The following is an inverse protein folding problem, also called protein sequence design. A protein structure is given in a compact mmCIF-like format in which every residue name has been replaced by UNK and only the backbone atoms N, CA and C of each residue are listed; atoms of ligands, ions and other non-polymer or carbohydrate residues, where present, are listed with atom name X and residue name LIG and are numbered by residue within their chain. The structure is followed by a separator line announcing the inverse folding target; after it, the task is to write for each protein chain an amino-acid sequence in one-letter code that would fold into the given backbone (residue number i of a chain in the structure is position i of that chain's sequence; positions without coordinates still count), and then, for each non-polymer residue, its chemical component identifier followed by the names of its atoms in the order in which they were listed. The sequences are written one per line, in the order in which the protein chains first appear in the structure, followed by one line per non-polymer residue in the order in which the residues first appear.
data_IF_412368524983
#
_entry.id   IF_412368524983
#
_cell.length_a   1.000
_cell.length_b   1.000
_cell.length_c   1.000
_cell.angle_alpha   90.00
_cell.angle_beta   90.00
_cell.angle_gamma   90.00
#
_symmetry.space_group_name_H-M   'P 1'
#
loop_
_entity.id
_entity.type
_entity.pdbx_description
1 polymer ?
#
# COMPACT_ATOMS: atom_id res chain seq x y z
N UNK A 1 2.64 26.36 7.25
CA UNK A 1 4.07 25.56 7.71
C UNK A 1 4.03 24.20 8.37
N UNK A 2 4.56 23.65 7.66
CA UNK A 2 4.84 22.00 8.15
C UNK A 2 5.80 22.13 9.73
N UNK A 3 5.13 21.62 10.35
CA UNK A 3 6.54 20.97 11.60
C UNK A 3 7.62 20.54 11.65
N UNK A 4 8.17 20.89 12.12
CA UNK A 4 10.02 20.81 11.64
C UNK A 4 9.93 19.41 11.74
N UNK A 5 9.51 18.42 12.12
CA UNK A 5 9.56 16.88 12.18
C UNK A 5 8.93 16.41 10.69
N UNK A 6 7.92 17.16 10.46
CA UNK A 6 7.60 17.05 8.91
C UNK A 6 8.44 17.14 7.65
N UNK A 7 8.77 18.34 8.17
CA UNK A 7 9.62 19.15 7.07
C UNK A 7 11.46 17.89 6.82
N UNK A 8 11.49 17.49 8.17
CA UNK A 8 12.24 16.62 8.46
C UNK A 8 12.56 15.16 7.55
N UNK A 9 11.38 14.93 7.68
CA UNK A 9 11.11 13.75 6.97
C UNK A 9 10.86 13.92 5.44
N UNK A 10 10.30 14.92 4.87
CA UNK A 10 9.71 15.31 3.50
C UNK A 10 11.13 15.19 2.74
N UNK A 11 12.68 15.94 3.62
CA UNK A 11 13.78 16.22 3.30
C UNK A 11 14.55 14.59 3.53
N UNK A 12 14.05 13.51 3.98
CA UNK A 12 14.60 12.46 4.19
C UNK A 12 14.19 11.35 3.30
N UNK A 13 13.11 11.38 2.74
CA UNK A 13 12.08 11.32 1.80
C UNK A 13 12.94 11.42 0.63
N UNK A 14 13.24 12.87 -0.04
CA UNK A 14 13.68 13.29 -1.15
C UNK A 14 15.19 12.66 -1.06
N UNK A 15 16.07 13.03 -0.39
CA UNK A 15 17.38 11.92 -0.05
C UNK A 15 17.42 10.79 -0.64
N UNK A 16 16.87 9.81 -0.01
CA UNK A 16 16.43 8.62 -0.33
C UNK A 16 15.96 8.17 -1.57
N UNK A 17 14.96 9.20 -2.21
CA UNK A 17 14.49 8.80 -3.68
C UNK A 17 16.02 9.83 -4.52
N UNK A 18 16.50 10.18 -4.19
CA UNK A 18 17.63 10.94 -5.13
C UNK A 18 18.64 9.96 -5.23
N UNK A 19 19.17 9.01 -4.21
CA UNK A 19 19.71 8.05 -4.34
C UNK A 19 19.45 7.05 -4.84
N UNK A 20 18.40 6.60 -4.82
CA UNK A 20 17.25 5.03 -5.74
C UNK A 20 18.03 5.81 -7.11
N UNK A 21 17.28 6.67 -7.35
CA UNK A 21 17.17 7.37 -8.43
C UNK A 21 18.47 7.42 -9.54
N UNK A 22 20.05 7.77 -8.63
CA UNK A 22 21.08 8.23 -9.63
C UNK A 22 21.94 6.51 -9.61
N UNK A 23 21.14 5.74 -8.90
CA UNK A 23 21.87 4.49 -8.69
C UNK A 23 21.05 3.29 -9.48
N UNK A 24 19.87 3.49 -9.19
CA UNK A 24 19.04 2.74 -10.07
C UNK A 24 17.96 3.05 -11.56
N UNK A 25 18.65 4.41 -12.11
CA UNK A 25 17.38 4.82 -13.13
C UNK A 25 17.51 3.79 -14.41
N UNK A 26 18.50 3.02 -14.72
CA UNK A 26 18.71 2.38 -15.71
C UNK A 26 18.01 0.92 -15.55
N UNK A 27 18.37 0.80 -14.20
CA UNK A 27 17.26 -1.44 -13.73
C UNK A 27 15.58 -0.56 -13.32
N UNK A 28 15.13 0.49 -12.76
CA UNK A 28 13.99 0.84 -12.66
C UNK A 28 13.39 2.11 -13.61
N UNK A 29 12.53 1.43 -14.78
CA UNK A 29 11.87 2.89 -15.25
C UNK A 29 11.10 3.73 -15.05
N UNK A 30 10.21 3.36 -13.61
CA UNK A 30 9.08 4.26 -13.49
C UNK A 30 9.48 5.00 -11.79
N UNK A 31 9.56 5.73 -11.84
CA UNK A 31 9.89 6.54 -10.68
C UNK A 31 9.14 6.34 -9.81
N UNK A 32 7.57 6.33 -10.20
CA UNK A 32 6.83 6.10 -9.08
C UNK A 32 6.87 5.09 -7.66
N UNK A 33 7.93 3.81 -8.59
CA UNK A 33 8.60 2.82 -7.76
C UNK A 33 9.40 3.00 -6.61
N UNK A 34 10.48 3.79 -7.63
CA UNK A 34 11.10 4.33 -6.22
C UNK A 34 10.57 5.66 -5.43
N UNK A 35 9.77 6.35 -5.57
CA UNK A 35 9.20 7.01 -4.64
C UNK A 35 8.29 5.93 -3.37
N UNK A 36 7.80 5.28 -4.19
CA UNK A 36 6.80 4.34 -2.85
C UNK A 36 8.17 3.34 -2.24
N UNK A 37 8.95 3.28 -2.55
CA UNK A 37 10.22 2.62 -2.02
C UNK A 37 11.02 3.74 -1.08
N UNK A 38 10.77 4.71 -1.32
CA UNK A 38 11.67 5.70 -0.40
C UNK A 38 10.72 6.43 0.42
N UNK A 39 9.19 6.69 -0.05
CA UNK A 39 8.49 6.68 1.59
C UNK A 39 8.16 5.50 2.39
N UNK A 40 7.88 4.25 1.69
CA UNK A 40 8.12 2.73 2.72
C UNK A 40 9.43 3.03 4.23
N UNK A 41 10.33 3.12 3.63
CA UNK A 41 11.58 3.81 5.01
C UNK A 41 11.46 4.39 5.28
N UNK A 42 10.49 5.80 5.57
CA UNK A 42 10.31 6.68 5.99
C UNK A 42 9.41 6.55 6.88
N UNK A 43 7.64 6.27 6.41
CA UNK A 43 6.88 5.38 6.97
C UNK A 43 7.01 4.35 8.11
N UNK A 44 7.92 3.44 8.30
CA UNK A 44 8.26 2.62 8.63
C UNK A 44 9.70 2.87 9.94
N UNK A 45 10.23 4.41 9.85
CA UNK A 45 11.31 4.92 10.31
C UNK A 45 12.39 3.89 10.61
N UNK A 46 12.27 3.73 9.49
CA UNK A 46 13.76 2.74 9.24
C UNK A 46 14.92 3.60 8.44
N UNK A 47 15.96 3.31 8.81
CA UNK A 47 17.05 3.94 8.20
C UNK A 47 17.69 2.91 6.57
N UNK A 48 17.31 3.98 5.35
CA UNK A 48 17.91 3.21 4.46
C UNK A 48 19.56 3.45 4.12
N UNK A 49 19.97 2.24 3.82
CA UNK A 49 21.16 1.91 3.56
C UNK A 49 21.17 1.15 2.17
N UNK A 50 21.82 1.55 1.04
CA UNK A 50 21.37 1.33 -0.42
C UNK A 50 22.29 0.17 -0.59
N UNK A 51 23.19 -0.18 -0.05
CA UNK A 51 24.27 -1.27 -0.45
C UNK A 51 23.41 -2.57 0.08
N UNK A 52 23.57 -2.54 1.75
CA UNK A 52 22.42 -3.42 2.76
C UNK A 52 20.68 -3.99 1.01
N UNK A 53 20.26 -2.74 0.74
CA UNK A 53 19.40 -2.77 0.21
C UNK A 53 19.44 -3.37 -1.55
N UNK A 54 20.63 -3.27 -2.22
CA UNK A 54 21.00 -3.65 -3.27
C UNK A 54 21.50 -5.12 -3.52
N UNK A 55 22.25 -5.41 -2.55
CA UNK A 55 22.74 -6.70 -2.02
C UNK A 55 21.43 -7.77 -1.96
N UNK A 56 20.49 -7.23 -0.89
CA UNK A 56 19.57 -8.26 -0.69
C UNK A 56 18.67 -8.05 -2.45
N UNK A 57 18.43 -7.19 -2.99
CA UNK A 57 17.46 -7.66 -4.75
C UNK A 57 18.22 -8.03 -5.04
N UNK A 58 19.57 -8.40 -5.37
CA UNK A 58 20.82 -8.99 -6.02
C UNK A 58 20.81 -10.49 -5.42
N UNK A 59 20.72 -10.70 -4.24
CA UNK A 59 20.07 -12.25 -3.96
C UNK A 59 19.11 -12.74 -4.25
N UNK A 60 18.10 -11.67 -4.39
CA UNK A 60 16.82 -12.09 -4.60
C UNK A 60 16.60 -13.32 -5.52
N UNK A 61 17.44 -12.09 -7.16
CA UNK A 61 17.71 -12.61 -8.58
C UNK A 61 18.02 -13.41 -8.49
N UNK A 62 19.38 -13.89 -7.52
CA UNK A 62 20.69 -15.22 -7.79
C UNK A 62 19.47 -16.19 -7.44
N UNK A 63 18.35 -16.54 -6.53
CA UNK A 63 17.91 -17.23 -5.82
C UNK A 63 16.22 -17.80 -5.94
N UNK A 64 15.99 -16.83 -7.33
CA UNK A 64 14.86 -16.91 -8.01
C UNK A 64 14.92 -18.02 -9.23
N UNK A 65 13.73 -18.86 -9.49
CA UNK A 65 13.47 -19.15 -10.83
C UNK A 65 13.86 -18.88 -12.13
N UNK A 66 14.14 -19.11 -13.39
CA UNK A 66 14.61 -17.67 -14.47
C UNK A 66 12.97 -17.18 -15.03
N UNK A 67 11.94 -17.60 -14.88
CA UNK A 67 10.53 -17.25 -14.91
C UNK A 67 9.62 -16.58 -14.14
N UNK A 68 10.38 -16.07 -12.85
CA UNK A 68 9.85 -15.39 -11.56
C UNK A 68 9.89 -14.10 -12.18
N UNK A 69 8.24 -13.56 -11.66
CA UNK A 69 7.77 -12.04 -11.99
C UNK A 69 9.19 -11.17 -11.24
N UNK A 70 9.80 -11.74 -10.53
CA UNK A 70 10.74 -10.87 -9.29
C UNK A 70 12.04 -10.98 -10.35
N UNK A 71 12.28 -11.42 -11.22
CA UNK A 71 13.40 -11.14 -11.91
C UNK A 71 13.31 -10.00 -12.85
N UNK A 72 12.47 -9.81 -12.67
CA UNK A 72 12.11 -7.74 -13.27
C UNK A 72 12.38 -6.68 -11.90
N UNK A 73 11.99 -5.50 -12.04
CA UNK A 73 12.26 -4.60 -11.02
C UNK A 73 11.38 -4.50 -10.20
N UNK A 74 10.26 -5.70 -10.13
CA UNK A 74 9.67 -6.10 -8.54
C UNK A 74 10.25 -6.60 -7.45
N UNK A 75 11.12 -7.10 -7.87
CA UNK A 75 12.28 -7.75 -6.25
C UNK A 75 12.68 -6.50 -6.15
N UNK A 76 13.21 -5.16 -6.35
CA UNK A 76 13.33 -3.97 -6.00
C UNK A 76 12.24 -3.62 -4.41
N UNK A 77 10.93 -4.00 -5.31
CA UNK A 77 9.86 -3.69 -3.78
C UNK A 77 10.11 -4.48 -2.65
N UNK A 78 10.33 -6.02 -3.33
CA UNK A 78 9.77 -7.00 -2.69
C UNK A 78 11.50 -6.85 -1.26
N UNK A 79 12.60 -6.50 -1.99
CA UNK A 79 13.92 -6.40 -1.12
C UNK A 79 13.58 -4.84 -0.05
N UNK A 80 12.96 -3.70 -0.63
CA UNK A 80 12.55 -3.07 0.02
C UNK A 80 11.79 -3.10 1.66
N UNK A 81 10.54 -3.85 1.19
CA UNK A 81 10.05 -4.63 2.52
C UNK A 81 10.61 -5.77 3.54
N UNK A 82 10.95 -6.27 2.56
CA UNK A 82 12.04 -7.30 3.36
C UNK A 82 13.60 -6.50 4.45
N UNK A 83 13.88 -5.47 3.89
CA UNK A 83 15.07 -5.16 4.39
C UNK A 83 14.10 -3.65 5.57
N UNK A 84 12.89 -3.23 5.05
CA UNK A 84 12.38 -2.49 6.37
C UNK A 84 12.05 -3.42 7.64
N UNK A 85 11.72 -4.48 7.16
CA UNK A 85 11.49 -5.49 8.37
C UNK A 85 11.80 -6.51 9.22
N UNK A 86 13.28 -6.82 8.47
CA UNK A 86 13.85 -7.79 8.75
C UNK A 86 15.67 -7.41 8.75
N UNK A 87 15.89 -6.26 8.16
CA UNK A 87 17.14 -5.58 8.46
C UNK A 87 18.47 -6.52 8.01
N UNK A 88 19.65 -6.92 8.61
CA UNK A 88 20.10 -7.54 8.54
C UNK A 88 20.07 -8.90 8.43
N UNK A 89 18.66 -9.13 8.80
CA UNK A 89 17.98 -10.74 8.89
C UNK A 89 17.45 -10.83 7.38
N UNK A 90 17.21 -9.79 6.43
CA UNK A 90 16.33 -9.78 5.55
C UNK A 90 16.92 -11.23 4.56
N UNK A 91 17.91 -11.51 4.43
CA UNK A 91 18.33 -12.68 3.78
C UNK A 91 17.99 -14.30 3.98
N UNK A 92 17.82 -13.92 5.54
CA UNK A 92 17.59 -15.06 6.05
C UNK A 92 15.77 -15.52 5.70
N UNK A 93 15.50 -13.94 6.59
CA UNK A 93 13.77 -14.11 6.00
C UNK A 93 13.28 -14.06 4.65
N UNK A 94 14.30 -14.16 3.44
CA UNK A 94 13.78 -14.24 2.04
C UNK A 94 13.68 -16.25 1.95
N UNK A 95 13.64 -16.97 2.53
CA UNK A 95 13.56 -18.40 2.51
C UNK A 95 11.77 -18.72 2.67
N UNK A 96 11.66 -18.32 3.95
CA UNK A 96 10.64 -18.32 4.56
C UNK A 96 9.42 -17.75 3.81
N UNK A 97 10.06 -16.47 3.16
CA UNK A 97 8.83 -15.66 2.33
C UNK A 97 8.43 -16.39 1.45
N UNK A 98 9.26 -17.19 0.34
CA UNK A 98 9.26 -17.63 -0.57
C UNK A 98 8.32 -19.18 -0.09
N UNK A 99 8.36 -19.74 0.67
CA UNK A 99 7.64 -20.74 1.19
C UNK A 99 6.24 -20.30 1.45
N UNK A 100 6.00 -18.91 2.33
CA UNK A 100 4.55 -18.64 1.63
C UNK A 100 4.17 -18.61 0.31
N UNK A 101 4.35 -17.74 0.13
CA UNK A 101 4.47 -17.66 -1.70
C UNK A 101 4.14 -19.00 -1.88
N UNK A 102 5.04 -20.02 -2.37
CA UNK A 102 4.83 -21.13 -2.58
C UNK A 102 3.67 -21.90 -2.22
N UNK A 103 3.19 -21.99 -0.98
CA UNK A 103 1.65 -22.27 -0.29
C UNK A 103 0.67 -21.23 -0.93
N UNK A 104 0.85 -20.34 -0.81
CA UNK A 104 -0.66 -19.62 -1.66
C UNK A 104 -0.91 -19.99 -2.99
N UNK A 105 0.27 -20.48 -3.93
CA UNK A 105 -0.27 -20.89 -4.82
C UNK A 105 -0.46 -22.22 -5.12
N UNK A 106 0.15 -22.95 -4.61
CA UNK A 106 -0.84 -24.41 -3.82
C UNK A 106 -2.39 -24.62 -3.75
N UNK A 107 -2.50 -23.61 -3.01
CA UNK A 107 -3.95 -22.94 -2.62
C UNK A 107 -4.50 -22.24 -3.82
N UNK A 108 -4.30 -22.34 -4.74
CA UNK A 108 -5.29 -21.30 -5.95
C UNK A 108 -4.99 -20.05 -6.42
N UNK A 109 -3.96 -19.28 -5.54
CA UNK A 109 -3.48 -18.10 -5.76
C UNK A 109 -2.67 -17.87 -6.78
N UNK A 110 -2.77 -17.04 -7.99
CA UNK A 110 -2.49 -16.88 -9.24
C UNK A 110 -0.31 -16.68 -9.17
N UNK A 111 0.29 -16.99 -9.84
CA UNK A 111 1.74 -16.52 -9.83
C UNK A 111 1.62 -15.09 -10.76
N UNK A 112 1.84 -14.39 -9.75
CA UNK A 112 2.07 -12.62 -10.12
C UNK A 112 2.52 -12.09 -8.84
N UNK A 113 2.88 -10.31 -8.85
CA UNK A 113 3.36 -9.91 -8.35
C UNK A 113 2.35 -9.87 -6.80
N UNK A 114 1.33 -9.52 -6.83
CA UNK A 114 0.29 -9.33 -6.18
C UNK A 114 0.28 -10.59 -5.29
N UNK A 115 0.18 -11.79 -5.42
CA UNK A 115 0.59 -13.16 -4.43
C UNK A 115 1.96 -12.63 -3.53
N UNK A 116 2.97 -12.34 -4.21
CA UNK A 116 4.58 -11.77 -3.35
C UNK A 116 4.10 -11.04 -2.52
N UNK A 117 3.52 -9.88 -2.83
CA UNK A 117 2.78 -8.98 -1.53
C UNK A 117 1.84 -9.23 -0.49
N UNK A 118 0.95 -10.28 -1.21
CA UNK A 118 0.19 -11.02 -0.18
C UNK A 118 1.20 -12.25 0.84
N UNK A 119 2.17 -12.80 0.38
CA UNK A 119 3.07 -13.44 0.93
C UNK A 119 3.96 -12.58 2.19
N UNK A 120 4.53 -11.37 1.65
CA UNK A 120 5.19 -10.30 2.54
C UNK A 120 3.95 -9.91 3.38
N UNK A 121 2.52 -9.91 3.28
CA UNK A 121 1.42 -9.19 4.56
C UNK A 121 1.41 -10.38 5.32
N UNK A 122 1.65 -11.58 5.03
CA UNK A 122 1.52 -12.83 6.01
C UNK A 122 2.65 -12.97 6.34
N UNK A 123 4.15 -12.96 6.12
CA UNK A 123 5.21 -12.86 6.41
C UNK A 123 5.46 -11.99 7.90
N UNK A 124 4.94 -10.85 7.42
CA UNK A 124 5.11 -9.81 8.62
C UNK A 124 4.39 -9.34 9.50
N UNK A 125 2.92 -9.64 9.28
CA UNK A 125 1.84 -9.76 9.93
C UNK A 125 2.38 -10.14 11.38
N UNK A 126 1.75 -9.50 12.49
CA UNK A 126 1.78 -10.22 13.96
C UNK A 126 0.69 -10.92 14.50
N UNK A 127 0.26 -11.94 13.46
CA UNK A 127 -0.59 -12.89 13.93
C UNK A 127 0.00 -13.75 14.54
N UNK A 128 -0.21 -13.85 16.30
CA UNK A 128 0.42 -15.20 16.71
C UNK A 128 -0.73 -15.87 17.25
N UNK A 129 -2.11 -15.49 16.89
CA UNK A 129 -2.94 -17.20 17.37
C UNK A 129 -3.77 -17.54 16.15
N UNK A 130 -3.11 -17.02 14.65
CA UNK A 130 -3.96 -17.68 14.06
C UNK A 130 -3.09 -18.50 13.22
N UNK A 131 -3.06 -19.58 12.71
CA UNK A 131 -2.50 -20.75 11.83
C UNK A 131 -2.01 -20.46 10.43
N UNK A 132 -1.19 -19.37 10.02
CA UNK A 132 -1.10 -19.07 8.62
C UNK A 132 -1.55 -19.49 7.53
N UNK A 133 -1.86 -20.84 6.98
CA UNK A 133 -2.53 -21.61 6.00
C UNK A 133 -4.09 -21.46 6.41
N UNK A 134 -4.71 -21.02 7.68
CA UNK A 134 -5.80 -20.31 7.86
C UNK A 134 -6.15 -19.71 7.36
N UNK A 135 -5.08 -18.48 7.67
CA UNK A 135 -4.94 -17.22 7.04
C UNK A 135 -5.26 -16.89 5.36
N UNK A 136 -4.15 -18.27 4.60
CA UNK A 136 -3.93 -18.08 3.63
C UNK A 136 -5.63 -18.62 3.25
N UNK A 137 -6.31 -19.59 3.73
CA UNK A 137 -7.34 -20.22 3.09
C UNK A 137 -8.80 -19.52 3.20
N UNK A 138 -8.29 -18.23 4.26
CA UNK A 138 -9.48 -17.20 4.32
C UNK A 138 -8.91 -16.34 3.49
N UNK A 139 -8.13 -15.78 3.30
CA UNK A 139 -7.72 -14.96 2.04
C UNK A 139 -8.61 -14.76 0.68
N UNK A 140 -7.63 -16.32 0.62
CA UNK A 140 -8.78 -16.61 -0.81
C UNK A 140 -10.24 -17.04 -0.72
N UNK A 141 -11.08 -17.25 0.37
CA UNK A 141 -12.40 -17.18 0.34
C UNK A 141 -12.75 -16.01 0.43
N UNK A 142 -12.06 -14.91 0.94
CA UNK A 142 -12.18 -13.02 0.84
C UNK A 142 -11.86 -13.12 -0.22
N UNK A 143 -11.27 -13.37 -1.26
CA UNK A 143 -10.57 -13.12 -2.68
C UNK A 143 -12.06 -13.44 -3.58
N UNK A 144 -12.31 -14.64 -3.14
CA UNK A 144 -13.37 -15.43 -3.95
C UNK A 144 -14.75 -14.83 -3.62
N UNK A 145 -14.99 -14.12 -2.75
CA UNK A 145 -16.42 -13.60 -2.38
C UNK A 145 -16.17 -12.07 -2.82
N UNK A 146 -15.25 -11.61 -3.00
CA UNK A 146 -15.32 -9.86 -3.67
C UNK A 146 -15.27 -10.03 -5.10
N UNK A 147 -14.90 -11.57 -5.78
CA UNK A 147 -14.91 -11.95 -7.26
C UNK A 147 -16.53 -12.04 -7.48
N UNK A 148 -17.09 -12.70 -6.52
CA UNK A 148 -18.76 -12.61 -6.80
C UNK A 148 -19.49 -11.77 -7.03
N UNK A 149 -19.54 -10.73 -5.84
CA UNK A 149 -19.87 -9.43 -5.41
C UNK A 149 -19.64 -8.73 -6.82
N UNK A 150 -18.32 -8.26 -7.15
CA UNK A 150 -18.12 -7.59 -8.16
C UNK A 150 -17.33 -7.96 -9.29
N UNK A 151 -17.36 -8.58 -10.27
CA UNK A 151 -16.98 -9.60 -11.15
C UNK A 151 -15.82 -8.81 -11.40
N UNK A 152 -16.43 -7.89 -12.18
CA UNK A 152 -15.46 -7.08 -13.49
C UNK A 152 -14.84 -5.96 -12.61
N UNK A 153 -14.68 -5.67 -11.36
CA UNK A 153 -14.06 -4.90 -10.71
C UNK A 153 -12.78 -5.50 -10.18
N UNK A 154 -13.31 -7.16 -9.77
CA UNK A 154 -12.25 -7.65 -8.72
C UNK A 154 -11.12 -8.49 -9.78
N UNK A 155 -9.70 -8.13 -9.42
CA UNK A 155 -9.21 -8.59 -10.08
C UNK A 155 -7.31 -9.11 -9.79
N UNK A 156 -6.16 -9.75 -9.69
CA UNK A 156 -5.59 -10.13 -8.58
C UNK A 156 -4.56 -9.14 -7.98
N UNK A 157 -5.29 -7.53 -8.23
CA UNK A 157 -4.32 -6.95 -7.46
C UNK A 157 -5.48 -6.22 -6.23
N UNK A 158 -6.77 -7.12 -6.05
CA UNK A 158 -7.51 -7.05 -4.92
C UNK A 158 -6.80 -8.28 -3.96
N UNK A 159 -5.78 -9.13 -4.18
CA UNK A 159 -5.57 -10.22 -3.31
C UNK A 159 -4.70 -9.85 -2.12
N UNK A 160 -3.95 -8.77 -1.86
CA UNK A 160 -3.13 -8.10 -0.99
C UNK A 160 -4.44 -7.52 0.16
N UNK A 161 -5.38 -6.88 -0.60
CA UNK A 161 -6.45 -6.40 0.50
C UNK A 161 -7.74 -7.43 0.86
N UNK A 162 -7.55 -8.44 0.59
CA UNK A 162 -8.44 -9.89 0.78
C UNK A 162 -7.68 -10.62 1.43
N UNK A 163 -6.44 -10.60 1.95
CA UNK A 163 -5.50 -10.90 2.78
C UNK A 163 -5.78 -10.14 4.03
N UNK A 164 -5.47 -8.77 4.05
CA UNK A 164 -5.60 -7.77 5.12
C UNK A 164 -7.07 -8.24 5.93
N UNK A 165 -7.81 -7.87 5.09
CA UNK A 165 -9.46 -8.23 5.66
C UNK A 165 -9.52 -9.81 6.29
N UNK A 166 -9.04 -10.46 5.50
CA UNK A 166 -8.84 -12.09 6.18
C UNK A 166 -7.87 -12.14 7.62
N UNK A 167 -6.81 -11.28 7.86
CA UNK A 167 -6.19 -10.93 9.03
C UNK A 167 -7.57 -10.27 9.99
N UNK A 168 -8.71 -9.91 9.76
CA UNK A 168 -9.58 -9.54 10.95
C UNK A 168 -9.70 -10.75 11.60
N UNK A 169 -10.68 -10.99 12.50
CA UNK A 169 -10.80 -11.89 13.58
C UNK A 169 -12.17 -12.58 12.42
N UNK A 170 -12.98 -12.38 11.87
CA UNK A 170 -14.10 -12.31 10.78
C UNK A 170 -14.25 -11.99 9.37
N UNK A 171 -12.85 -12.23 8.47
CA UNK A 171 -12.91 -11.51 7.00
C UNK A 171 -13.95 -11.50 6.61
N UNK A 172 -14.92 -12.33 6.38
CA UNK A 172 -15.83 -12.14 5.36
C UNK A 172 -16.79 -11.23 6.12
N UNK A 173 -17.41 -10.47 7.65
CA UNK A 173 -17.57 -9.82 8.21
C UNK A 173 -17.22 -8.52 7.94
N UNK A 174 -16.25 -8.63 7.81
CA UNK A 174 -15.24 -6.86 7.13
C UNK A 174 -15.40 -7.06 5.83
N UNK A 175 -15.90 -8.35 5.14
CA UNK A 175 -16.20 -7.45 3.35
C UNK A 175 -17.61 -7.28 3.53
N UNK A 176 -18.97 -7.83 4.08
CA UNK A 176 -19.73 -7.55 4.59
C UNK A 176 -20.01 -6.37 4.49
N UNK A 177 -19.49 -5.65 5.94
CA UNK A 177 -19.04 -4.68 5.80
C UNK A 177 -18.69 -3.31 5.04
N UNK A 178 -17.60 -3.73 4.13
CA UNK A 178 -17.00 -3.40 2.93
C UNK A 178 -18.05 -2.81 1.67
N UNK A 179 -18.62 -4.15 1.50
CA UNK A 179 -19.89 -3.71 0.19
C UNK A 179 -20.94 -2.73 1.08
N UNK A 180 -21.14 -2.47 2.36
CA UNK A 180 -22.07 -1.72 2.95
C UNK A 180 -21.55 -0.46 2.59
N UNK A 181 -20.03 0.05 2.64
CA UNK A 181 -19.44 1.28 2.71
C UNK A 181 -19.59 1.59 1.05
N UNK A 182 -18.81 0.57 0.05
CA UNK A 182 -19.25 1.00 -1.09
C UNK A 182 -21.11 1.31 -1.50
N UNK A 183 -21.61 0.76 -1.39
CA UNK A 183 -23.26 1.23 -1.41
C UNK A 183 -23.59 2.36 -0.88
N UNK A 184 -23.14 2.78 0.47
CA UNK A 184 -22.89 4.21 0.73
C UNK A 184 -22.26 5.44 0.12
N UNK A 185 -20.93 4.93 -0.27
CA UNK A 185 -19.97 5.93 -0.39
C UNK A 185 -20.79 6.01 -2.56
N UNK A 186 -20.73 4.96 -2.97
CA UNK A 186 -21.95 5.44 -4.12
C UNK A 186 -23.48 5.96 -4.22
N UNK A 187 -23.58 6.41 -3.12
CA UNK A 187 -25.61 6.90 -2.67
C UNK A 187 -24.65 7.95 -2.63
N UNK A 188 -23.34 8.83 -1.95
CA UNK A 188 -23.10 9.94 -1.49
C UNK A 188 -22.40 10.07 -2.60
N UNK A 189 -22.42 9.81 -3.97
CA UNK A 189 -21.64 10.58 -5.20
C UNK A 189 -20.13 10.34 -5.36
N UNK A 190 -19.83 9.46 -4.98
CA UNK A 190 -18.51 8.65 -4.94
C UNK A 190 -18.56 7.99 -6.20
N UNK A 191 -17.87 7.97 -7.35
CA UNK A 191 -18.00 7.49 -9.15
C UNK A 191 -17.42 5.90 -8.92
N UNK A 192 -18.71 4.95 -8.90
CA UNK A 192 -18.70 3.70 -9.21
C UNK A 192 -17.47 3.35 -9.89
N UNK A 193 -16.40 1.89 -9.58
CA UNK A 193 -15.29 1.25 -9.93
C UNK A 193 -14.70 0.96 -8.67
N UNK A 194 -13.48 0.42 -9.52
CA UNK A 194 -12.20 -0.74 -8.73
C UNK A 194 -12.08 0.56 -7.73
N UNK A 195 -11.88 2.02 -7.77
CA UNK A 195 -10.77 2.53 -6.61
C UNK A 195 -12.12 3.29 -5.66
N UNK A 196 -13.16 2.76 -5.67
CA UNK A 196 -14.50 3.09 -4.65
C UNK A 196 -14.52 1.12 -4.14
N UNK A 197 -14.39 0.73 -4.57
CA UNK A 197 -13.79 -0.84 -4.11
C UNK A 197 -13.36 -0.83 -3.34
N UNK A 198 -11.54 -0.38 -3.69
CA UNK A 198 -10.29 -0.14 -2.92
C UNK A 198 -10.94 1.17 -1.59
N UNK A 199 -11.07 1.82 -1.50
CA UNK A 199 -11.82 2.80 -0.47
C UNK A 199 -12.39 1.61 0.68
N UNK A 200 -13.74 1.36 -0.33
CA UNK A 200 -14.30 0.62 0.79
C UNK A 200 -13.70 -0.73 1.41
N UNK A 201 -12.89 -1.76 0.71
CA UNK A 201 -12.18 -2.45 1.60
C UNK A 201 -11.55 -1.83 2.49
N UNK A 202 -10.40 -0.67 2.39
CA UNK A 202 -9.45 -0.02 3.15
C UNK A 202 -10.78 0.31 4.58
N UNK A 203 -11.65 1.24 4.29
CA UNK A 203 -12.83 1.59 5.40
C UNK A 203 -13.01 0.34 6.27
N UNK A 204 -13.27 -1.32 5.68
CA UNK A 204 -13.56 -2.33 6.64
C UNK A 204 -12.85 -2.74 7.50
N UNK A 205 -11.33 -2.16 7.00
CA UNK A 205 -10.02 -2.71 8.18
C UNK A 205 -10.51 -2.16 9.38
N UNK A 206 -11.47 -1.19 9.88
CA UNK A 206 -11.18 -0.01 11.09
C UNK A 206 -12.87 -1.07 11.78
N UNK A 207 -12.51 -1.77 12.18
CA UNK A 207 -13.41 -3.13 12.81
C UNK A 207 -14.84 -1.88 14.17
N UNK A 208 -14.18 -1.51 15.01
CA UNK A 208 -14.64 -0.57 15.86
C UNK A 208 -15.52 0.30 15.61
N UNK A 209 -15.14 1.12 14.15
CA UNK A 209 -16.81 1.88 13.70
C UNK A 209 -17.75 1.31 12.95
N UNK A 210 -18.89 1.68 12.90
CA UNK A 210 -19.92 1.21 11.79
C UNK A 210 -19.56 2.12 10.41
N UNK A 211 -20.18 1.30 9.29
CA UNK A 211 -20.03 1.93 8.05
C UNK A 211 -20.81 2.77 7.52
N UNK A 212 -21.76 4.05 8.34
CA UNK A 212 -22.31 5.06 8.26
C UNK A 212 -21.54 6.24 9.01
N UNK A 213 -20.52 6.08 10.04
CA UNK A 213 -19.81 6.81 10.58
C UNK A 213 -18.18 6.76 9.53
N UNK A 214 -18.11 6.27 9.13
CA UNK A 214 -16.56 5.76 8.10
C UNK A 214 -16.90 6.59 6.90
N UNK A 215 -18.21 6.57 6.27
CA UNK A 215 -18.33 6.84 4.66
C UNK A 215 -18.69 8.78 5.38
N UNK A 216 -19.28 8.53 6.06
CA UNK A 216 -19.47 10.24 6.44
C UNK A 216 -18.07 11.17 6.91
N UNK A 217 -17.11 10.33 7.94
CA UNK A 217 -15.72 10.80 7.43
C UNK A 217 -15.11 10.94 6.35
N UNK A 218 -15.40 9.95 5.71
CA UNK A 218 -14.66 9.66 4.20
C UNK A 218 -15.01 11.06 3.17
N UNK A 219 -16.25 11.09 3.69
CA UNK A 219 -17.23 12.19 2.47
C UNK A 219 -17.04 13.71 2.54
N UNK A 220 -16.82 13.83 4.56
CA UNK A 220 -16.36 15.15 4.90
C UNK A 220 -14.46 15.48 4.34
N UNK A 221 -13.84 14.49 4.81
CA UNK A 221 -12.60 14.90 4.09
C UNK A 221 -12.74 14.89 2.57
N UNK A 222 -13.17 14.29 2.33
CA UNK A 222 -13.41 14.86 0.39
C UNK A 222 -13.94 15.98 0.41
N UNK A 223 -14.89 16.36 0.60
CA UNK A 223 -15.28 17.95 0.57
C UNK A 223 -13.81 18.96 0.96
N UNK A 224 -13.46 18.61 2.47
CA UNK A 224 -12.43 19.54 3.11
C UNK A 224 -11.29 19.89 1.73
N UNK A 225 -10.95 18.63 1.12
CA UNK A 225 -10.16 18.61 0.17
C UNK A 225 -10.65 19.58 -1.20
N UNK A 226 -11.70 19.13 -1.64
CA UNK A 226 -12.73 19.89 -3.01
C UNK A 226 -12.63 21.39 -2.50
N UNK A 227 -12.72 21.95 -1.50
CA UNK A 227 -12.48 23.42 -1.06
C UNK A 227 -11.59 24.02 -0.89
N UNK A 228 -10.12 23.56 0.02
CA UNK A 228 -9.20 23.69 0.05
C UNK A 228 -8.41 24.07 -1.43
N UNK A 229 -8.37 22.97 -2.17
CA UNK A 229 -7.91 22.44 -3.41
C UNK A 229 -8.80 22.02 -4.67
N UNK A 230 -8.39 21.42 -5.54
CA UNK A 230 -8.82 20.34 -6.53
C UNK A 230 -9.54 19.48 -6.00
N UNK A 231 -11.04 18.88 -6.86
CA UNK A 231 -11.77 18.17 -6.25
C UNK A 231 -10.89 16.82 -6.78
N UNK A 232 -11.26 15.98 -5.35
CA UNK A 232 -9.90 14.42 -5.62
C UNK A 232 -10.72 13.86 -6.91
N UNK A 233 -9.66 13.14 -7.90
CA UNK A 233 -10.16 12.17 -8.63
C UNK A 233 -10.10 10.37 -8.06
N UNK A 234 -11.10 9.84 -8.43
CA UNK A 234 -11.44 8.28 -8.47
C UNK A 234 -10.15 7.71 -7.70
N UNK A 235 -9.15 7.70 -8.17
CA UNK A 235 -7.96 6.99 -7.92
C UNK A 235 -6.92 7.75 -6.64
N UNK A 236 -7.91 8.97 -6.29
CA UNK A 236 -7.41 9.33 -4.69
C UNK A 236 -8.29 8.82 -3.52
N UNK A 237 -9.20 8.31 -3.89
CA UNK A 237 -10.24 7.57 -3.20
C UNK A 237 -9.52 6.76 -1.78
N UNK A 238 -8.39 5.90 -2.16
CA UNK A 238 -8.20 4.66 -1.40
C UNK A 238 -6.84 5.57 -0.10
N UNK A 239 -6.48 7.11 -0.54
CA UNK A 239 -5.99 7.68 0.20
C UNK A 239 -6.67 8.61 1.36
N UNK A 240 -7.93 9.02 0.38
CA UNK A 240 -8.82 9.59 1.63
C UNK A 240 -9.32 8.61 2.65
N UNK A 241 -9.63 7.27 2.21
CA UNK A 241 -10.01 5.98 3.15
C UNK A 241 -8.99 5.98 4.18
N UNK A 242 -7.56 6.12 4.04
CA UNK A 242 -6.39 6.15 5.25
C UNK A 242 -6.34 7.12 5.90
N UNK A 243 -6.85 8.56 5.38
CA UNK A 243 -7.00 9.39 6.33
C UNK A 243 -8.28 9.31 7.54
N UNK A 244 -9.33 8.40 7.19
CA UNK A 244 -10.54 8.04 8.18
C UNK A 244 -10.09 7.77 9.37
N UNK A 245 -8.67 6.90 9.45
CA UNK A 245 -8.03 6.25 10.75
C UNK A 245 -8.07 7.24 12.04
N UNK A 246 -7.99 8.96 11.31
CA UNK A 246 -7.43 9.96 12.45
C UNK A 246 -9.26 10.09 12.33
N UNK A 247 -8.97 10.72 13.64
CA UNK A 247 -10.66 11.49 13.88
C UNK A 247 -10.51 12.55 13.07
N UNK A 248 -9.65 13.52 13.50
CA UNK A 248 -9.51 14.45 12.41
C UNK A 248 -8.45 14.74 11.79
N UNK A 249 -8.41 14.53 10.59
CA UNK A 249 -7.04 14.69 10.08
C UNK A 249 -6.81 16.17 9.87
N UNK A 250 -5.68 16.82 9.88
CA UNK A 250 -5.33 18.41 9.69
C UNK A 250 -5.14 17.77 7.39
N UNK A 251 -6.23 18.19 6.97
CA UNK A 251 -5.91 18.53 5.46
C UNK A 251 -5.35 19.45 4.98
N UNK A 252 -4.93 20.37 5.86
CA UNK A 252 -3.96 21.64 5.14
C UNK A 252 -2.71 21.08 5.53
N UNK A 253 -2.42 20.58 6.52
CA UNK A 253 -1.02 19.77 6.29
C UNK A 253 -0.44 18.70 5.58
N UNK A 254 -1.55 17.99 5.33
CA UNK A 254 -1.54 17.05 4.08
C UNK A 254 -1.49 18.02 2.40
N UNK A 255 -1.89 19.10 2.29
CA UNK A 255 -2.07 19.63 0.84
C UNK A 255 -0.67 20.28 1.41
N UNK A 256 -0.17 21.01 2.35
CA UNK A 256 1.12 21.39 2.25
C UNK A 256 2.48 20.60 1.92
N UNK A 257 2.12 19.47 2.43
CA UNK A 257 3.81 18.15 1.93
C UNK A 257 3.25 18.41 0.25
N UNK A 258 2.02 17.89 -0.01
CA UNK A 258 1.76 18.12 -1.51
C UNK A 258 2.45 18.77 -2.35
N UNK A 259 2.19 20.06 -1.95
CA UNK A 259 2.44 21.61 -2.46
C UNK A 259 3.99 21.47 -2.65
N UNK A 260 4.98 21.43 -1.29
CA UNK A 260 6.39 21.54 -0.73
C UNK A 260 6.84 20.20 -2.70
N UNK A 261 6.13 18.54 -2.22
CA UNK A 261 6.22 18.00 -3.12
C UNK A 261 6.24 18.22 -5.10
N UNK A 262 5.37 18.99 -5.05
CA UNK A 262 5.30 19.21 -6.42
C UNK A 262 6.00 20.54 -6.95
N UNK A 263 6.64 21.33 -5.71
CA UNK A 263 7.60 22.48 -5.97
C UNK A 263 8.95 21.69 -6.57
N UNK A 264 9.65 20.65 -5.86
CA UNK A 264 10.64 19.56 -6.50
C UNK A 264 10.75 18.92 -7.88
N UNK A 265 11.39 19.22 -8.40
CA UNK A 265 12.07 19.27 -9.91
C UNK A 265 12.00 18.03 -10.42
N UNK A 266 11.70 16.96 -9.38
CA UNK A 266 12.34 15.46 -9.46
C UNK A 266 10.70 15.05 -9.57
N UNK A 267 9.73 15.70 -8.68
CA UNK A 267 8.44 14.92 -8.57
C UNK A 267 7.23 16.32 -9.19
N UNK A 268 7.44 17.33 -9.93
CA UNK A 268 6.99 18.48 -10.85
C UNK A 268 5.75 17.60 -11.19
N UNK A 269 5.97 16.55 -12.13
CA UNK A 269 5.41 15.69 -13.24
C UNK A 269 4.02 14.59 -12.47
N UNK A 270 4.26 14.04 -11.10
CA UNK A 270 4.06 13.21 -10.26
C UNK A 270 3.23 13.75 -9.60
N UNK A 271 1.96 14.65 -9.93
CA UNK A 271 1.23 15.50 -8.85
C UNK A 271 0.32 14.18 -7.81
N UNK A 272 -0.64 13.40 -8.58
CA UNK A 272 -1.16 12.46 -8.13
C UNK A 272 -0.40 11.49 -7.16
N UNK A 273 0.95 10.85 -7.11
CA UNK A 273 1.59 10.09 -6.21
C UNK A 273 2.18 10.95 -5.44
N UNK A 274 2.64 12.44 -5.59
CA UNK A 274 3.24 13.53 -4.16
C UNK A 274 1.69 13.34 -3.53
N UNK A 275 0.30 13.52 -3.93
CA UNK A 275 -0.79 13.54 -2.70
C UNK A 275 -0.75 12.30 -2.28
N UNK A 276 -0.72 11.02 -3.00
CA UNK A 276 -0.39 9.66 -1.92
C UNK A 276 0.63 9.46 -1.03
N UNK A 277 2.12 10.12 -1.25
CA UNK A 277 3.14 10.01 -0.43
C UNK A 277 2.73 11.31 0.21
N UNK A 278 2.13 11.94 0.25
CA UNK A 278 1.96 13.24 1.16
C UNK A 278 1.25 12.50 2.52
N UNK A 279 -0.19 12.03 1.77
CA UNK A 279 -1.30 11.41 2.93
C UNK A 279 0.03 10.76 3.66
N UNK A 280 0.65 9.20 3.27
CA UNK A 280 1.71 8.18 3.52
C UNK A 280 2.58 8.79 4.84
N UNK A 281 3.52 9.91 4.84
CA UNK A 281 4.12 10.93 5.42
C UNK A 281 3.56 11.85 6.58
N UNK A 282 2.46 11.93 6.25
CA UNK A 282 1.65 12.97 7.51
C UNK A 282 0.86 11.78 7.89
N UNK A 283 0.26 10.40 7.78
CA UNK A 283 -0.28 9.04 8.77
C UNK A 283 0.93 8.63 9.79
N UNK A 284 2.63 8.50 9.31
CA UNK A 284 3.54 8.28 10.25
C UNK A 284 3.46 9.14 10.81
N UNK A 285 3.28 10.35 11.00
CA UNK A 285 3.76 11.23 11.99
C UNK A 285 3.20 10.67 13.04
N UNK A 286 1.29 10.53 13.23
CA UNK A 286 0.39 9.93 14.05
C UNK A 286 0.88 8.59 14.78
N UNK A 287 1.69 7.95 13.72
CA UNK A 287 1.80 6.49 14.08
C UNK A 287 3.14 6.41 15.06
N UNK A 288 3.70 7.50 15.48
CA UNK A 288 4.66 7.96 15.73
C UNK A 288 4.63 8.17 17.41
N UNK A 289 3.41 8.92 17.70
CA UNK A 289 2.93 9.86 18.73
C UNK A 289 2.09 8.74 19.74
N UNK A 290 2.40 7.84 19.82
CA UNK A 290 2.03 6.60 20.84
C UNK A 290 0.56 6.61 20.65
N UNK A 291 -0.71 7.51 20.14
CA UNK A 291 -1.59 7.52 20.25
C UNK A 291 -2.32 6.75 19.71
N UNK A 292 -1.82 5.52 19.06
CA UNK A 292 -2.67 4.56 18.21
C UNK A 292 -2.18 3.12 18.48
N UNK A 293 -0.78 3.03 19.52
CA UNK A 293 -0.37 2.03 20.39
C UNK A 293 -1.24 0.90 20.91
N UNK A 294 -2.32 1.96 21.63
CA UNK A 294 -3.19 0.92 22.48
C UNK A 294 -4.45 0.19 22.12
N UNK A 295 -4.72 0.25 20.58
CA UNK A 295 -6.21 0.29 20.32
C UNK A 295 -5.67 -0.91 18.93
N UNK A 296 -4.67 -1.56 18.72
CA UNK A 296 -4.59 -2.43 17.24
C UNK A 296 -4.62 -1.52 15.73
N UNK A 297 -5.35 -0.40 15.83
CA UNK A 297 -5.07 0.79 14.91
C UNK A 297 -4.04 1.09 14.09
N UNK A 298 -2.58 1.35 15.08
CA UNK A 298 -1.17 0.90 14.40
C UNK A 298 -1.19 0.07 13.34
N UNK A 299 -1.19 -1.32 13.71
CA UNK A 299 -0.73 -2.30 12.90
C UNK A 299 -1.82 -2.38 11.58
N UNK A 300 -3.19 -1.40 11.82
CA UNK A 300 -3.82 -1.86 10.60
C UNK A 300 -3.66 -0.57 10.10
N UNK A 301 -3.61 0.64 9.98
CA UNK A 301 -3.12 1.67 9.28
C UNK A 301 -1.44 1.63 8.51
N UNK A 302 -0.56 0.96 9.09
CA UNK A 302 0.98 0.71 8.64
C UNK A 302 0.02 -0.43 7.93
N UNK A 303 -0.05 -1.70 7.74
CA UNK A 303 -0.37 -2.76 7.13
C UNK A 303 -1.60 -1.65 5.90
N UNK A 304 -2.71 -1.15 6.04
CA UNK A 304 -3.39 -0.27 4.92
C UNK A 304 -2.46 0.48 4.05
N UNK A 305 -1.63 0.98 4.18
CA UNK A 305 -0.18 2.14 3.92
C UNK A 305 0.31 1.01 2.83
N UNK A 306 0.57 -0.16 3.36
CA UNK A 306 1.88 -1.34 2.82
C UNK A 306 1.14 -1.87 1.61
N UNK A 307 -0.25 -2.30 1.81
CA UNK A 307 -0.82 -3.02 0.71
C UNK A 307 -1.43 -1.79 -0.29
N UNK A 308 -1.55 -0.61 0.57
CA UNK A 308 -1.99 0.65 -0.92
C UNK A 308 -0.94 0.74 -1.81
N UNK A 309 0.49 0.73 -0.93
CA UNK A 309 2.10 0.89 -1.53
C UNK A 309 1.98 -0.12 -2.84
N UNK A 310 2.05 -1.56 -2.22
CA UNK A 310 2.09 -2.66 -2.91
C UNK A 310 1.25 -2.79 -4.56
N UNK A 311 -0.47 -2.41 -4.30
CA UNK A 311 -1.30 -2.23 -5.16
C UNK A 311 -0.72 -1.16 -5.88
N UNK A 312 -0.55 0.44 -5.86
CA UNK A 312 0.04 0.73 -6.44
C UNK A 312 1.58 0.68 -7.01
N UNK A 313 1.77 -0.17 -6.44
CA UNK A 313 3.54 -0.50 -7.05
C UNK A 313 3.01 -1.39 -8.34
N UNK A 314 2.15 -2.36 -8.22
CA UNK A 314 2.08 -3.72 -9.32
C UNK A 314 1.11 -2.94 -10.24
N UNK A 315 0.15 -2.13 -10.12
CA UNK A 315 -0.34 -1.30 -11.10
C UNK A 315 0.21 -0.38 -12.09
N UNK A 316 1.44 0.14 -11.36
CA UNK A 316 2.39 0.88 -12.37
C UNK A 316 3.30 0.15 -12.98
N UNK A 317 3.44 -0.95 -12.73
CA UNK A 317 3.82 -2.24 -13.65
C UNK A 317 3.35 -2.96 -14.31
N UNK A 318 2.15 -3.06 -14.41
CA UNK A 318 1.41 -3.62 -15.20
C UNK A 318 0.86 -2.52 -15.83
N UNK A 319 0.80 -1.79 -16.67
CA UNK A 319 0.46 -0.67 -17.45
C UNK A 319 1.48 -0.63 -18.47
N UNK A 320 3.05 -0.41 -17.75
CA UNK A 320 4.45 -0.20 -18.75
C UNK A 320 3.88 -1.76 -19.43
N UNK A 321 3.89 -3.01 -19.08
CA UNK A 321 3.90 -4.16 -19.70
C UNK A 321 2.76 -4.13 -21.15
N UNK A 322 1.68 -3.14 -21.12
CA UNK A 322 0.79 -3.49 -22.28
C UNK A 322 1.59 -2.31 -23.49
N UNK A 323 2.15 -1.52 -23.07
CA UNK A 323 2.94 -0.16 -23.72
C UNK A 323 3.87 -0.82 -24.61
N UNK A 324 4.44 -1.95 -24.24
CA UNK A 324 5.60 -2.61 -25.29
C UNK A 324 5.33 -3.68 -25.86
N UNK A 325 4.05 -4.35 -26.32
CA UNK A 325 3.45 -5.10 -26.71
C UNK A 325 2.80 -4.40 -28.24
N UNK A 326 2.67 -3.13 -27.75
CA UNK A 326 2.01 -2.34 -29.09
C UNK A 326 2.90 -1.79 -30.42
N UNK A 327 4.81 -2.31 -29.87
CA UNK A 327 5.62 -1.57 -30.79
C UNK A 327 6.23 -2.37 -31.62
N UNK A 328 5.81 -3.48 -32.05
CA UNK A 328 6.59 -4.81 -33.39
C UNK A 328 5.67 -4.23 -33.98
#
# INVERSE_FOLDING_TARGET
MLTNDLNDKTNQYISIYDELKSKLRWKVAHNQILMLISSAYIVNKRDFDFQRFYDLSSYIKSNIGSFSTLNSHHRFTVASILDIHFQHEAKQAFLPFIDVYSQMVKLGYKRDIFTYLSALILLTGKTETINQREQMNMGLSVYQQMKKNHYFLTSTQNVPLAVLLAQNENGLRALNKAETCYQLLSANGFKKGQYLQHVSHILALQSEKDPETLVSQCKLIFQSITESHKKPKDFHYPDLALLTFLEEPDIKTVLAITHELNQEKAFKWEKDMNFKIAVSLYLSEYMEKNLLMESGLYTAIETAIQAQQAAATAVIISSSAIHSHDGN
#
